data_IF_122370518571
#
_entry.id   IF_122370518571
#
_cell.length_a   1.000
_cell.length_b   1.000
_cell.length_c   1.000
_cell.angle_alpha   90.00
_cell.angle_beta   90.00
_cell.angle_gamma   90.00
#
_symmetry.space_group_name_H-M   'P 1'
#
loop_
_entity.id
_entity.type
_entity.pdbx_description
1 polymer ?
#
# COMPACT_ATOMS: atom_id res chain seq x y z
N UNK A 1 -21.28 -13.88 17.86
CA UNK A 1 -20.74 -14.52 16.83
C UNK A 1 -21.43 -16.08 16.68
N UNK A 2 -21.03 -16.20 15.37
CA UNK A 2 -21.57 -17.45 14.74
C UNK A 2 -20.75 -18.77 14.77
N UNK A 3 -21.27 -20.01 15.20
CA UNK A 3 -20.38 -20.96 15.91
C UNK A 3 -20.11 -21.88 14.24
N UNK A 4 -19.43 -21.11 13.31
CA UNK A 4 -18.70 -21.93 12.39
C UNK A 4 -17.20 -21.59 12.01
N UNK A 5 -16.59 -22.85 11.38
CA UNK A 5 -15.60 -22.56 11.17
C UNK A 5 -15.18 -21.63 10.15
N UNK A 6 -13.90 -20.90 10.25
CA UNK A 6 -13.85 -19.02 9.52
C UNK A 6 -12.52 -19.75 8.63
N UNK A 7 -12.21 -19.20 7.65
CA UNK A 7 -11.02 -18.85 7.10
C UNK A 7 -10.86 -17.03 6.71
N UNK A 8 -9.86 -17.20 7.50
CA UNK A 8 -9.50 -15.66 7.04
C UNK A 8 -7.87 -15.24 6.51
N UNK A 9 -7.86 -14.20 5.68
CA UNK A 9 -6.50 -14.05 5.25
C UNK A 9 -6.33 -12.43 4.42
N UNK A 10 -4.45 -12.09 4.31
CA UNK A 10 -4.72 -11.12 3.29
C UNK A 10 -2.95 -11.58 2.17
N UNK A 11 -3.30 -11.29 2.15
CA UNK A 11 -2.10 -10.51 0.77
C UNK A 11 -0.46 -9.73 1.88
N UNK A 12 0.69 -9.86 1.81
CA UNK A 12 1.32 -9.28 2.54
C UNK A 12 1.69 -7.62 2.12
N UNK A 13 0.84 -7.30 0.47
CA UNK A 13 0.77 -6.31 0.46
C UNK A 13 -0.26 -5.21 0.32
N UNK A 14 -1.32 -5.47 0.98
CA UNK A 14 -2.82 -4.73 1.23
C UNK A 14 -2.61 -3.54 0.70
N UNK A 15 -1.65 -2.60 0.93
CA UNK A 15 -1.55 -1.23 1.10
C UNK A 15 -1.34 -0.68 0.34
N UNK A 16 -0.82 -1.73 -0.70
CA UNK A 16 -0.65 -0.72 -2.01
C UNK A 16 -1.38 -0.08 -3.39
N UNK A 17 -2.96 -1.07 -3.31
CA UNK A 17 -3.45 -0.56 -3.67
C UNK A 17 -4.04 1.36 -3.43
N UNK A 18 -4.13 1.79 -1.98
CA UNK A 18 -4.44 3.49 -1.58
C UNK A 18 -2.81 3.89 -1.84
N UNK A 19 -1.58 2.92 -1.65
CA UNK A 19 -0.22 3.74 -1.78
C UNK A 19 -0.49 4.32 -3.37
N UNK A 20 -0.78 3.71 -4.16
CA UNK A 20 -0.74 3.71 -5.59
C UNK A 20 -1.61 5.09 -6.11
N UNK A 21 -2.51 4.99 -5.24
CA UNK A 21 -3.56 6.52 -5.82
C UNK A 21 -3.05 7.79 -4.82
N UNK A 22 -1.80 7.62 -3.81
CA UNK A 22 -1.23 8.96 -3.77
C UNK A 22 0.27 9.17 -4.63
N UNK A 23 0.66 8.14 -5.03
CA UNK A 23 1.69 8.38 -5.96
C UNK A 23 1.15 8.72 -7.18
N UNK A 24 -0.30 8.62 -7.80
CA UNK A 24 -0.67 8.91 -9.03
C UNK A 24 -1.22 10.89 -8.64
N UNK A 25 -1.42 11.47 -7.67
CA UNK A 25 -2.26 12.90 -7.66
C UNK A 25 -0.25 13.84 -7.55
N UNK A 26 -0.36 14.66 -8.32
CA UNK A 26 0.66 15.88 -7.78
C UNK A 26 0.49 16.17 -6.45
N UNK A 27 -0.84 16.87 -6.47
CA UNK A 27 -0.98 17.38 -5.17
C UNK A 27 -0.53 16.69 -3.97
N UNK A 28 -1.39 15.91 -3.85
CA UNK A 28 -0.80 14.22 -3.04
C UNK A 28 0.96 14.26 -2.67
N UNK A 29 1.56 13.98 -3.98
CA UNK A 29 2.74 14.42 -3.89
C UNK A 29 3.07 15.42 -3.77
N UNK A 30 2.82 16.56 -3.53
CA UNK A 30 3.18 17.63 -2.44
C UNK A 30 2.93 17.86 -1.25
N UNK A 31 1.61 17.29 -0.76
CA UNK A 31 2.11 16.89 0.86
C UNK A 31 2.61 16.20 1.16
N UNK A 32 3.39 15.22 1.06
CA UNK A 32 4.57 13.97 1.26
C UNK A 32 5.95 14.53 1.22
N UNK A 33 5.88 16.08 -0.40
CA UNK A 33 7.29 17.05 0.30
C UNK A 33 7.38 17.28 1.12
N UNK A 34 6.00 18.33 1.78
CA UNK A 34 6.45 19.09 3.05
C UNK A 34 5.91 18.76 4.14
N UNK A 35 6.70 17.11 4.26
CA UNK A 35 6.36 16.78 5.45
C UNK A 35 4.79 17.08 6.07
N UNK A 36 4.02 17.70 5.26
CA UNK A 36 2.81 17.58 5.70
C UNK A 36 1.77 16.36 5.62
N UNK A 37 2.27 15.58 4.83
CA UNK A 37 2.03 13.70 5.06
C UNK A 37 1.49 13.07 6.18
N UNK A 38 2.19 13.48 7.56
CA UNK A 38 1.93 12.73 8.57
C UNK A 38 0.79 13.78 9.34
N UNK A 39 1.07 14.89 9.50
CA UNK A 39 -0.58 15.78 10.11
C UNK A 39 -1.59 15.47 9.58
N UNK A 40 -1.27 16.03 8.48
CA UNK A 40 -2.92 16.17 7.51
C UNK A 40 -3.61 14.93 6.81
N UNK A 41 -2.55 13.75 6.38
CA UNK A 41 -2.67 12.54 5.23
C UNK A 41 -2.82 11.50 5.70
N UNK A 42 -2.50 11.07 7.23
CA UNK A 42 -2.11 10.07 7.79
C UNK A 42 -3.37 9.51 8.33
N UNK A 43 -3.94 10.37 9.33
CA UNK A 43 -5.22 10.54 10.10
C UNK A 43 -6.24 9.96 9.51
N UNK A 44 -6.24 10.78 7.79
CA UNK A 44 -7.31 10.32 6.76
C UNK A 44 -7.11 8.65 6.24
N UNK A 45 -5.79 8.47 6.23
CA UNK A 45 -5.69 7.24 5.51
C UNK A 45 -5.81 5.97 6.20
N UNK A 46 -5.52 6.24 7.64
CA UNK A 46 -5.77 5.05 8.15
C UNK A 46 -6.85 5.31 9.39
N UNK A 47 -7.93 5.95 8.94
CA UNK A 47 -9.22 6.31 10.02
C UNK A 47 -9.32 6.90 11.28
N UNK A 48 -8.39 7.13 11.79
CA UNK A 48 -7.99 7.42 13.00
C UNK A 48 -8.74 9.52 13.46
N UNK A 49 -8.65 9.84 14.72
CA UNK A 49 -9.40 11.03 14.89
C UNK A 49 -8.38 11.65 15.46
N UNK A 50 -7.56 12.40 14.62
CA UNK A 50 -6.16 13.02 14.67
C UNK A 50 -6.48 14.25 16.16
N UNK A 51 -7.94 14.48 16.45
CA UNK A 51 -8.05 15.77 17.31
C UNK A 51 -8.12 15.02 18.96
N UNK A 52 -8.31 13.30 19.05
CA UNK A 52 -8.12 12.98 19.92
C UNK A 52 -6.54 11.87 20.17
N UNK A 53 -6.18 12.10 19.22
CA UNK A 53 -4.33 11.85 19.54
C UNK A 53 -3.75 12.28 18.29
N UNK A 54 -3.70 13.17 18.99
CA UNK A 54 -2.62 14.48 18.26
C UNK A 54 -1.15 14.37 18.01
N UNK A 55 -0.78 13.44 18.54
CA UNK A 55 0.85 12.94 19.08
C UNK A 55 0.84 11.51 17.98
N UNK A 56 -0.24 10.98 17.86
CA UNK A 56 0.08 9.38 17.31
C UNK A 56 0.51 9.40 15.73
N UNK A 57 0.18 10.51 15.17
CA UNK A 57 0.99 10.63 13.80
C UNK A 57 2.27 11.08 13.40
N UNK A 58 3.02 11.47 14.47
CA UNK A 58 4.55 11.73 14.86
C UNK A 58 5.21 10.06 15.19
N UNK A 59 3.87 9.90 16.07
CA UNK A 59 5.13 8.12 16.92
C UNK A 59 5.02 7.09 15.97
N UNK A 60 3.63 7.10 14.40
CA UNK A 60 4.03 6.56 13.19
C UNK A 60 4.57 6.28 12.71
N UNK A 61 4.95 7.65 12.10
CA UNK A 61 6.29 8.41 11.84
C UNK A 61 7.63 7.88 11.75
N UNK A 62 7.49 7.62 13.22
CA UNK A 62 8.77 7.83 13.71
C UNK A 62 8.74 6.15 14.20
N UNK A 63 7.90 5.19 14.30
CA UNK A 63 7.43 3.88 14.06
C UNK A 63 8.43 3.18 12.79
N UNK A 64 7.63 3.72 11.37
CA UNK A 64 7.85 2.95 10.39
C UNK A 64 8.97 3.51 9.39
N UNK A 65 9.57 4.57 9.72
CA UNK A 65 10.26 5.59 8.88
C UNK A 65 11.66 5.94 9.70
N UNK A 66 11.35 6.49 11.28
CA UNK A 66 12.34 6.89 11.85
C UNK A 66 12.43 8.15 11.58
N UNK A 67 13.96 8.75 12.17
CA UNK A 67 13.93 9.84 11.86
C UNK A 67 14.63 10.87 10.74
N UNK A 68 14.84 9.87 9.65
CA UNK A 68 15.47 9.84 8.24
C UNK A 68 14.42 11.06 7.20
N UNK A 69 15.03 11.52 6.58
CA UNK A 69 14.18 12.24 5.67
C UNK A 69 14.41 11.87 4.33
N UNK A 70 13.25 11.34 3.15
CA UNK A 70 13.24 10.13 2.80
C UNK A 70 12.38 11.19 0.98
N UNK A 71 13.04 10.04 -0.42
CA UNK A 71 12.39 10.23 -1.44
C UNK A 71 11.35 9.48 -1.79
N UNK A 72 10.14 9.55 -1.97
CA UNK A 72 8.92 9.32 -2.34
C UNK A 72 9.00 8.37 -3.50
N UNK A 73 9.45 8.90 -4.24
CA UNK A 73 10.15 7.89 -5.76
C UNK A 73 11.04 7.11 -5.42
N UNK A 74 11.34 6.68 -3.74
CA UNK A 74 12.49 5.64 -3.22
C UNK A 74 11.32 4.16 -3.54
N UNK A 75 12.00 2.86 -3.75
CA UNK A 75 11.13 1.74 -3.26
C UNK A 75 10.69 1.44 -2.46
N UNK A 76 11.77 1.20 -1.02
CA UNK A 76 11.93 1.77 0.09
C UNK A 76 10.80 2.41 0.94
N UNK A 77 10.64 3.82 0.35
CA UNK A 77 9.82 4.36 0.46
C UNK A 77 8.19 3.77 0.75
N UNK A 78 8.20 3.47 -0.52
CA UNK A 78 6.58 3.27 -1.03
C UNK A 78 6.50 1.51 -0.28
N UNK A 79 7.31 0.68 0.25
CA UNK A 79 7.39 -0.49 0.73
C UNK A 79 7.32 -0.18 1.80
N UNK A 80 7.25 0.85 2.83
CA UNK A 80 7.02 1.18 4.15
C UNK A 80 5.76 1.77 4.17
N UNK A 81 5.51 2.60 3.47
CA UNK A 81 4.21 3.13 3.36
C UNK A 81 2.86 1.93 2.79
N UNK A 82 3.40 0.66 2.49
CA UNK A 82 2.74 -0.55 1.72
C UNK A 82 2.23 -0.91 3.57
N UNK A 83 2.99 -1.10 4.17
CA UNK A 83 3.19 -1.89 5.27
C UNK A 83 2.45 -1.02 6.30
N UNK A 84 2.31 0.04 6.30
CA UNK A 84 1.83 1.00 7.06
C UNK A 84 0.53 0.73 7.00
N UNK A 85 -0.28 1.08 6.09
CA UNK A 85 -1.42 0.81 5.43
C UNK A 85 -1.56 -0.91 5.33
N UNK A 86 -0.98 -1.42 5.06
CA UNK A 86 -1.43 -3.26 4.74
C UNK A 86 -1.57 -3.36 6.95
N UNK A 87 -0.66 -3.00 7.71
CA UNK A 87 -0.93 -3.38 8.98
C UNK A 87 -2.02 -2.72 9.59
N UNK A 88 -2.40 -1.48 9.43
CA UNK A 88 -3.67 -0.56 10.36
C UNK A 88 -4.90 -1.27 9.33
N UNK A 89 -4.44 -1.44 7.97
CA UNK A 89 -6.38 -1.37 8.10
C UNK A 89 -6.85 -2.81 7.62
N UNK A 90 -5.88 -3.68 6.84
CA UNK A 90 -6.20 -5.36 7.09
C UNK A 90 -5.36 -6.38 8.17
N UNK A 91 -4.33 -6.15 8.41
CA UNK A 91 -3.26 -7.25 9.16
C UNK A 91 -4.26 -7.21 10.30
N UNK A 92 -3.79 -5.59 11.40
CA UNK A 92 -4.95 -5.42 12.54
C UNK A 92 -5.98 -5.86 12.96
N UNK A 93 -7.36 -5.56 11.83
CA UNK A 93 -8.76 -5.83 12.24
C UNK A 93 -8.48 -7.45 11.52
N UNK A 94 -7.91 -8.10 10.87
CA UNK A 94 -7.96 -9.42 10.87
C UNK A 94 -7.44 -10.17 12.19
N UNK A 95 -6.23 -9.68 12.32
CA UNK A 95 -6.01 -10.29 13.83
C UNK A 95 -6.82 -10.22 14.85
N UNK A 96 -7.55 -9.07 15.12
CA UNK A 96 -8.40 -8.66 16.19
C UNK A 96 -10.17 -9.41 15.84
N UNK A 97 -10.65 -9.71 14.75
CA UNK A 97 -11.45 -10.62 14.40
C UNK A 97 -11.27 -11.54 14.59
N UNK A 98 -10.34 -12.44 13.90
CA UNK A 98 -9.72 -14.08 14.02
C UNK A 98 -9.34 -14.13 16.13
N UNK A 99 -8.93 -12.98 16.67
CA UNK A 99 -9.14 -13.57 18.41
C UNK A 99 -10.22 -13.77 18.76
N UNK A 100 -11.26 -13.13 18.42
CA UNK A 100 -12.79 -13.22 18.54
C UNK A 100 -13.37 -14.14 18.43
N UNK A 101 -13.33 -14.53 16.90
CA UNK A 101 -14.17 -15.62 16.35
C UNK A 101 -13.67 -17.11 17.34
N UNK A 102 -12.07 -17.21 17.17
CA UNK A 102 -11.35 -18.44 17.90
C UNK A 102 -11.74 -19.12 19.31
N UNK A 103 -12.60 -18.30 19.85
CA UNK A 103 -12.87 -18.61 21.29
C UNK A 103 -14.17 -19.16 20.96
N UNK A 104 -15.22 -19.21 19.75
CA UNK A 104 -16.58 -19.76 19.52
C UNK A 104 -15.93 -20.87 18.32
N UNK A 105 -15.42 -20.72 17.81
CA UNK A 105 -15.00 -21.79 16.87
C UNK A 105 -13.42 -21.72 16.17
N UNK A 106 -13.57 -22.94 15.15
CA UNK A 106 -12.17 -23.11 14.67
C UNK A 106 -11.52 -21.82 13.80
N UNK A 107 -10.53 -21.25 13.62
CA UNK A 107 -10.00 -20.01 12.81
C UNK A 107 -8.90 -20.37 11.63
N UNK A 108 -8.77 -20.39 10.79
CA UNK A 108 -8.16 -20.48 9.96
C UNK A 108 -7.20 -19.67 9.63
N UNK A 109 -6.16 -18.99 9.46
CA UNK A 109 -5.27 -17.69 8.81
C UNK A 109 -4.36 -18.42 7.94
N UNK A 110 -4.49 -17.62 6.38
CA UNK A 110 -3.28 -17.54 5.25
C UNK A 110 -2.81 -16.18 5.29
N UNK A 111 -1.51 -16.14 4.69
CA UNK A 111 -0.68 -15.11 4.77
C UNK A 111 -0.51 -15.44 2.73
N UNK A 112 -0.73 -14.51 1.90
CA UNK A 112 -0.42 -14.52 0.32
C UNK A 112 0.75 -13.96 0.22
N UNK A 113 1.88 -14.92 -0.27
CA UNK A 113 3.22 -13.86 -0.51
C UNK A 113 3.51 -13.59 -1.78
N UNK A 114 2.86 -14.58 -2.71
CA UNK A 114 3.51 -14.40 -4.42
C UNK A 114 2.76 -13.48 -5.45
N UNK A 115 3.88 -12.78 -5.27
CA UNK A 115 3.62 -11.21 -6.39
C UNK A 115 3.43 -11.84 -7.95
N UNK A 116 2.30 -11.82 -8.46
CA UNK A 116 1.88 -11.98 -9.67
C UNK A 116 3.11 -10.61 -10.70
N UNK A 117 3.57 -11.03 -12.49
CA UNK A 117 4.02 -10.52 -13.23
C UNK A 117 2.98 -8.76 -13.36
N UNK A 118 1.81 -9.24 -13.39
CA UNK A 118 1.03 -7.83 -13.16
C UNK A 118 -0.55 -8.05 -11.92
N UNK A 119 0.15 -6.89 -11.34
CA UNK A 119 -1.10 -6.93 -10.32
C UNK A 119 -1.72 -5.65 -10.30
N UNK A 120 -2.98 -5.48 -9.61
CA UNK A 120 -3.87 -4.12 -9.64
C UNK A 120 -2.99 -3.16 -9.30
N UNK A 121 -2.14 -3.17 -8.51
CA UNK A 121 -1.48 -1.76 -8.59
C UNK A 121 -0.79 -1.40 -9.64
N UNK A 122 -0.26 -2.23 -10.03
CA UNK A 122 0.65 -1.59 -11.75
C UNK A 122 -0.75 -0.88 -12.16
N UNK A 123 -1.79 -1.25 -12.72
CA UNK A 123 -2.93 -1.05 -13.30
C UNK A 123 -3.55 0.53 -13.13
N UNK A 124 -3.57 0.90 -11.34
CA UNK A 124 -3.66 1.95 -10.59
C UNK A 124 -2.87 2.79 -11.13
N UNK A 125 -1.22 2.64 -10.87
CA UNK A 125 -0.20 3.64 -11.09
C UNK A 125 -0.13 4.15 -12.48
N UNK A 126 -0.61 3.20 -13.66
CA UNK A 126 -1.02 3.74 -14.93
C UNK A 126 -1.26 4.44 -15.35
N UNK A 127 -2.96 4.32 -14.33
CA UNK A 127 -3.95 5.31 -15.08
C UNK A 127 -3.92 6.28 -14.85
N UNK A 128 -3.10 7.13 -14.53
CA UNK A 128 -2.80 8.47 -14.55
C UNK A 128 -3.47 9.47 -15.72
N UNK A 129 -4.40 10.22 -15.53
CA UNK A 129 -4.80 10.82 -16.81
C UNK A 129 -4.24 11.95 -17.44
N UNK A 130 -3.41 12.06 -18.59
CA UNK A 130 -2.91 12.76 -19.17
C UNK A 130 -3.86 13.42 -19.85
N UNK A 131 -3.93 15.05 -19.50
CA UNK A 131 -5.37 15.94 -20.41
C UNK A 131 -5.21 16.00 -21.57
N UNK A 132 -4.03 15.40 -21.86
CA UNK A 132 -4.56 15.28 -24.36
C UNK A 132 -4.51 14.07 -24.27
N UNK A 133 -4.53 12.83 -23.63
CA UNK A 133 -4.50 11.50 -24.13
C UNK A 133 -6.43 10.74 -23.80
N UNK A 134 -6.47 9.80 -24.48
CA UNK A 134 -7.14 9.07 -23.91
C UNK A 134 -6.88 7.92 -22.76
N UNK A 135 -7.12 7.99 -21.64
CA UNK A 135 -6.59 7.11 -20.81
C UNK A 135 -6.71 5.66 -21.04
N UNK A 136 -7.07 5.19 -22.18
CA UNK A 136 -7.11 4.30 -22.14
C UNK A 136 -5.43 4.09 -22.80
N UNK A 137 -5.15 5.09 -23.69
CA UNK A 137 -3.96 4.88 -24.09
C UNK A 137 -2.86 4.66 -23.68
N UNK A 138 -2.87 5.42 -22.58
CA UNK A 138 -1.38 6.11 -21.85
C UNK A 138 -1.54 4.59 -20.70
N UNK A 139 -2.55 4.38 -20.28
CA UNK A 139 -2.66 2.92 -19.71
C UNK A 139 -1.76 1.42 -20.56
N UNK A 140 -1.82 1.74 -21.64
CA UNK A 140 -1.47 0.25 -22.80
C UNK A 140 -0.39 0.93 -22.65
N UNK A 141 0.41 2.13 -22.72
CA UNK A 141 1.48 2.95 -23.43
C UNK A 141 2.81 2.48 -21.92
N UNK A 142 2.35 3.00 -20.52
CA UNK A 142 3.24 2.75 -19.90
C UNK A 142 3.04 1.16 -19.20
N UNK A 143 1.93 0.12 -19.46
CA UNK A 143 2.50 -0.92 -19.31
C UNK A 143 3.13 -1.75 -20.09
N UNK A 144 3.13 -1.28 -21.65
CA UNK A 144 4.24 -1.70 -22.30
C UNK A 144 5.68 -1.55 -22.03
N UNK A 145 5.93 0.16 -21.50
CA UNK A 145 7.16 -0.01 -20.75
C UNK A 145 7.21 -0.19 -19.61
N UNK A 146 7.05 -0.99 -18.92
CA UNK A 146 6.93 -1.34 -17.44
C UNK A 146 7.10 -2.75 -18.22
N UNK A 147 6.52 -3.80 -18.77
CA UNK A 147 6.06 -4.70 -18.62
C UNK A 147 7.98 -4.86 -19.60
N UNK A 148 8.22 -3.91 -20.81
CA UNK A 148 9.80 -4.16 -21.26
C UNK A 148 10.94 -3.99 -19.98
N UNK A 149 10.43 -3.01 -19.05
CA UNK A 149 11.74 -2.89 -18.07
C UNK A 149 12.34 -4.12 -17.00
N UNK A 150 10.42 -4.79 -16.83
CA UNK A 150 10.63 -5.77 -15.62
C UNK A 150 11.15 -7.36 -16.83
N UNK A 151 10.92 -7.47 -17.78
CA UNK A 151 11.95 -8.46 -18.92
C UNK A 151 13.23 -7.89 -19.16
N UNK A 152 13.58 -6.70 -19.09
CA UNK A 152 14.73 -6.54 -19.48
C UNK A 152 15.69 -6.74 -17.70
N UNK A 153 14.91 -6.54 -17.17
CA UNK A 153 16.07 -6.82 -15.48
C UNK A 153 15.49 -8.06 -15.01
N UNK A 154 14.49 -8.85 -15.55
CA UNK A 154 14.77 -10.06 -15.16
C UNK A 154 15.87 -11.02 -15.89
N UNK A 155 16.02 -10.48 -17.73
CA UNK A 155 16.97 -11.22 -18.47
C UNK A 155 18.45 -10.40 -17.87
N UNK A 156 19.00 -9.57 -17.48
CA UNK A 156 20.05 -9.50 -17.01
C UNK A 156 20.82 -10.18 -15.35
N UNK A 157 19.56 -10.74 -14.83
CA UNK A 157 19.89 -11.35 -13.34
C UNK A 157 20.16 -13.11 -13.94
N UNK A 158 19.48 -13.70 -15.20
CA UNK A 158 19.39 -14.81 -14.94
C UNK A 158 20.39 -15.53 -15.99
N UNK A 159 21.28 -14.45 -16.93
CA UNK A 159 22.09 -14.36 -18.20
C UNK A 159 23.24 -13.90 -17.82
N UNK A 160 23.86 -13.33 -17.15
CA UNK A 160 24.96 -12.69 -16.51
C UNK A 160 25.32 -12.89 -15.28
#
# INVERSE_FOLDING_TARGET
VNKVPWMLGANNNEGLILVAKFLQFPETQKFLKDNKLWEKLIPHLIFYDSSLRPDAAMKIRDYYFGNETYDLHDPGVISTLDSLVSHKLFFKPLKDSALVQSKHAPVYLYKYNYKGFLTFFNFVRWGRPMSWLRGEIHVAFNGAIDTLQQFLFWWKHHHY
#
